data_IF_115391000852
#
_entry.id   IF_115391000852
#
_cell.length_a   1.000
_cell.length_b   1.000
_cell.length_c   1.000
_cell.angle_alpha   90.00
_cell.angle_beta   90.00
_cell.angle_gamma   90.00
#
_symmetry.space_group_name_H-M   'P 1'
#
loop_
_entity.id
_entity.type
_entity.pdbx_description
1 polymer ?
#
# COMPACT_ATOMS: atom_id res chain seq x y z
N UNK A 1 -8.19 -21.99 -12.02
CA UNK A 1 -8.86 -20.66 -11.88
C UNK A 1 -7.61 -19.94 -11.88
N UNK A 2 -6.58 -19.31 -10.30
CA UNK A 2 -5.40 -19.14 -10.14
C UNK A 2 -4.71 -18.69 -11.65
N UNK A 3 -4.46 -20.06 -12.34
CA UNK A 3 -3.40 -20.00 -12.85
C UNK A 3 -3.69 -18.82 -14.57
N UNK A 4 -5.14 -18.54 -14.41
CA UNK A 4 -5.50 -17.80 -15.54
C UNK A 4 -5.75 -16.46 -15.66
N UNK A 5 -5.63 -16.16 -14.06
CA UNK A 5 -5.94 -14.59 -13.78
C UNK A 5 -4.08 -14.11 -13.16
N UNK A 6 -3.84 -15.18 -12.60
CA UNK A 6 -2.48 -14.66 -12.23
C UNK A 6 -2.55 -14.49 -10.35
N UNK A 7 -3.50 -14.06 -9.87
CA UNK A 7 -3.85 -12.93 -8.88
C UNK A 7 -4.89 -13.84 -7.67
N UNK A 8 -4.48 -14.15 -6.88
CA UNK A 8 -5.38 -14.46 -5.88
C UNK A 8 -6.69 -14.13 -5.61
N UNK A 9 -7.07 -12.91 -6.15
CA UNK A 9 -8.33 -12.64 -6.24
C UNK A 9 -9.07 -12.53 -7.29
N UNK A 10 -9.47 -13.78 -7.19
CA UNK A 10 -10.86 -13.73 -8.71
C UNK A 10 -11.93 -12.67 -8.66
N UNK A 11 -12.04 -12.06 -10.04
CA UNK A 11 -13.22 -11.62 -10.23
C UNK A 11 -13.74 -12.22 -11.54
N UNK A 12 -15.12 -12.39 -11.07
CA UNK A 12 -15.41 -13.85 -12.60
C UNK A 12 -15.64 -12.80 -13.56
N UNK A 13 -16.01 -11.52 -13.77
CA UNK A 13 -16.05 -10.62 -14.98
C UNK A 13 -14.56 -10.70 -15.74
N UNK A 14 -13.53 -10.44 -15.25
CA UNK A 14 -12.44 -10.73 -15.37
C UNK A 14 -12.30 -11.88 -16.41
N UNK A 15 -12.27 -13.16 -15.60
CA UNK A 15 -11.90 -14.54 -16.15
C UNK A 15 -13.23 -14.56 -17.23
N UNK A 16 -14.16 -14.24 -17.56
CA UNK A 16 -15.60 -14.20 -18.46
C UNK A 16 -14.58 -13.50 -20.03
N UNK A 17 -14.01 -12.34 -19.27
CA UNK A 17 -13.20 -11.48 -20.73
C UNK A 17 -12.26 -11.93 -21.33
N UNK A 18 -11.44 -12.68 -20.29
CA UNK A 18 -10.31 -13.12 -20.62
C UNK A 18 -10.70 -14.46 -21.12
N UNK A 19 -11.48 -15.04 -21.12
CA UNK A 19 -12.11 -16.57 -22.17
C UNK A 19 -12.55 -15.79 -23.19
N UNK A 20 -13.46 -15.26 -23.82
CA UNK A 20 -13.96 -14.36 -24.49
C UNK A 20 -12.59 -13.66 -25.43
N UNK A 21 -11.32 -13.51 -24.90
CA UNK A 21 -10.35 -13.09 -25.98
C UNK A 21 -9.85 -14.25 -26.14
N UNK A 22 -9.57 -15.09 -25.62
CA UNK A 22 -9.00 -16.77 -25.47
C UNK A 22 -9.80 -17.56 -27.37
N UNK A 23 -11.11 -17.19 -26.52
CA UNK A 23 -11.84 -17.68 -27.87
C UNK A 23 -11.76 -16.89 -29.03
N UNK A 24 -12.05 -15.51 -29.19
CA UNK A 24 -11.74 -14.44 -30.86
C UNK A 24 -10.25 -14.26 -30.97
N UNK A 25 -8.85 -14.94 -30.33
CA UNK A 25 -7.66 -14.74 -30.55
C UNK A 25 -7.83 -14.71 -32.13
N UNK A 26 -6.58 -13.64 -32.46
CA UNK A 26 -6.48 -13.74 -33.93
C UNK A 26 -7.81 -13.45 -34.80
N UNK A 27 -8.49 -12.52 -34.44
CA UNK A 27 -9.74 -11.84 -35.37
C UNK A 27 -9.84 -10.56 -35.02
N UNK A 28 -10.72 -9.78 -35.91
CA UNK A 28 -11.28 -8.64 -36.14
C UNK A 28 -12.37 -8.22 -35.25
N UNK A 29 -12.32 -9.42 -34.04
CA UNK A 29 -14.00 -8.72 -32.83
C UNK A 29 -13.29 -7.81 -32.40
N UNK A 30 -14.65 -7.02 -31.62
CA UNK A 30 -14.78 -5.86 -31.50
C UNK A 30 -15.71 -6.67 -29.83
N UNK A 31 -14.96 -6.80 -28.42
CA UNK A 31 -15.22 -6.95 -27.17
C UNK A 31 -15.76 -5.98 -26.27
N UNK A 32 -16.97 -6.06 -26.36
CA UNK A 32 -17.57 -4.76 -25.21
C UNK A 32 -18.23 -5.51 -24.06
N UNK A 33 -17.59 -4.71 -22.99
CA UNK A 33 -17.92 -6.09 -21.64
C UNK A 33 -18.47 -4.82 -20.19
N UNK A 34 -19.46 -4.31 -19.24
CA UNK A 34 -19.50 -3.73 -18.67
C UNK A 34 -18.88 -4.86 -17.44
N UNK A 35 -17.99 -3.38 -16.78
CA UNK A 35 -17.15 -4.28 -15.51
C UNK A 35 -16.41 -3.13 -14.40
N UNK A 36 -15.78 -3.64 -13.61
CA UNK A 36 -15.03 -2.49 -13.19
C UNK A 36 -13.79 -1.98 -13.21
N UNK A 37 -13.64 -0.98 -12.96
CA UNK A 37 -12.60 -0.02 -13.80
C UNK A 37 -11.26 -0.97 -13.58
N UNK A 38 -10.89 -1.38 -12.10
CA UNK A 38 -9.66 -1.77 -12.07
C UNK A 38 -10.30 -3.41 -12.47
N UNK A 39 -11.34 -4.19 -13.37
CA UNK A 39 -10.99 -5.19 -14.32
C UNK A 39 -10.35 -4.84 -15.47
N UNK A 40 -11.14 -3.80 -15.88
CA UNK A 40 -10.60 -3.29 -17.40
C UNK A 40 -9.17 -3.22 -17.18
N UNK A 41 -8.36 -2.58 -16.44
CA UNK A 41 -6.82 -2.09 -16.15
C UNK A 41 -6.22 -4.07 -16.16
N UNK A 42 -6.39 -4.71 -15.59
CA UNK A 42 -6.13 -6.16 -15.29
C UNK A 42 -6.26 -6.85 -16.86
N UNK A 43 -7.21 -6.61 -17.51
CA UNK A 43 -7.28 -7.37 -18.64
C UNK A 43 -6.33 -6.71 -19.87
N UNK A 44 -6.45 -5.16 -19.75
CA UNK A 44 -5.33 -4.68 -20.46
C UNK A 44 -4.00 -5.35 -20.14
N UNK A 45 -3.23 -5.18 -19.11
CA UNK A 45 -2.05 -5.84 -18.28
C UNK A 45 -2.14 -7.33 -19.32
N UNK A 46 -3.03 -8.32 -19.08
CA UNK A 46 -3.36 -9.19 -19.42
C UNK A 46 -3.03 -9.98 -21.07
N UNK A 47 -3.89 -8.54 -21.61
CA UNK A 47 -3.65 -8.69 -23.10
C UNK A 47 -2.16 -8.71 -23.25
N UNK A 48 -1.47 -7.28 -22.81
CA UNK A 48 0.00 -6.81 -22.96
C UNK A 48 1.08 -8.50 -22.32
N UNK A 49 0.77 -9.19 -21.70
CA UNK A 49 1.35 -10.00 -21.56
C UNK A 49 1.40 -12.14 -22.00
N UNK A 50 0.25 -11.50 -21.85
CA UNK A 50 0.33 -12.99 -23.40
C UNK A 50 0.05 -12.80 -24.34
N UNK A 51 0.82 -11.44 -25.13
CA UNK A 51 0.73 -10.73 -26.29
C UNK A 51 -0.18 -11.06 -27.11
N UNK A 52 -1.33 -10.79 -26.80
CA UNK A 52 -2.60 -10.98 -27.39
C UNK A 52 -2.26 -9.74 -28.54
N UNK A 53 -2.77 -10.22 -30.01
CA UNK A 53 -2.84 -8.80 -31.07
C UNK A 53 -4.64 -8.68 -30.63
N UNK A 54 -4.02 -7.00 -30.53
CA UNK A 54 -5.02 -5.52 -30.63
C UNK A 54 -4.81 -5.00 -30.88
N UNK A 55 -5.65 -4.20 -31.63
CA UNK A 55 -5.57 -2.64 -32.26
C UNK A 55 -5.98 -1.75 -31.11
N UNK A 56 -7.17 -1.90 -30.26
CA UNK A 56 -7.33 -0.72 -29.28
C UNK A 56 -7.68 -1.27 -28.17
N UNK A 57 -7.68 -0.62 -26.98
CA UNK A 57 -8.34 -1.08 -25.63
C UNK A 57 -8.90 0.49 -25.24
N UNK A 58 -9.56 0.58 -24.70
CA UNK A 58 -10.11 1.51 -24.54
C UNK A 58 -11.61 1.58 -23.58
N UNK A 59 -11.89 2.42 -22.31
CA UNK A 59 -12.42 2.57 -21.05
C UNK A 59 -12.99 3.68 -21.07
N UNK A 60 -14.83 3.27 -21.15
CA UNK A 60 -15.42 4.39 -20.92
C UNK A 60 -16.10 4.42 -19.91
N UNK A 61 -15.65 5.16 -18.76
CA UNK A 61 -15.85 5.41 -17.43
C UNK A 61 -17.56 6.61 -17.35
N UNK A 62 -18.05 5.87 -16.22
CA UNK A 62 -19.06 6.50 -15.66
C UNK A 62 -19.42 6.66 -14.06
N UNK A 63 -20.61 7.45 -14.00
CA UNK A 63 -20.70 7.24 -12.03
C UNK A 63 -22.03 5.97 -12.16
N UNK A 64 -21.49 4.98 -11.64
CA UNK A 64 -21.99 4.07 -10.95
C UNK A 64 -22.36 3.94 -9.67
N UNK A 65 -22.42 4.73 -8.92
CA UNK A 65 -23.59 5.46 -8.04
C UNK A 65 -25.42 6.12 -8.39
N UNK A 66 -25.05 6.70 -9.85
CA UNK A 66 -25.79 7.33 -10.22
C UNK A 66 -26.70 6.53 -11.02
N UNK A 67 -26.24 5.86 -11.76
CA UNK A 67 -26.72 4.28 -12.69
C UNK A 67 -27.11 3.34 -12.14
N UNK A 68 -26.08 2.38 -11.19
CA UNK A 68 -26.34 1.34 -10.34
C UNK A 68 -26.86 1.51 -8.67
N UNK A 69 -26.67 2.76 -8.46
CA UNK A 69 -26.61 2.90 -6.87
C UNK A 69 -25.86 2.40 -6.22
N UNK A 70 -24.67 2.15 -6.18
CA UNK A 70 -23.15 1.20 -5.94
C UNK A 70 -22.08 2.34 -5.78
N UNK A 71 -21.35 2.00 -4.99
CA UNK A 71 -20.31 2.86 -4.57
C UNK A 71 -19.21 2.27 -5.42
N UNK A 72 -18.71 1.53 -6.47
CA UNK A 72 -18.15 1.27 -7.39
C UNK A 72 -17.70 2.13 -8.44
N UNK A 73 -16.21 2.18 -8.87
CA UNK A 73 -15.46 2.29 -10.30
C UNK A 73 -16.04 1.72 -11.25
N UNK A 74 -16.92 1.81 -12.31
CA UNK A 74 -17.49 1.08 -13.38
C UNK A 74 -17.11 2.06 -14.68
N UNK A 75 -17.22 0.89 -15.46
CA UNK A 75 -16.86 1.57 -16.96
C UNK A 75 -17.66 0.67 -18.04
N UNK A 76 -17.54 0.40 -19.10
CA UNK A 76 -17.58 -0.36 -20.44
C UNK A 76 -15.89 -0.39 -20.85
N UNK A 77 -16.17 -1.62 -21.25
CA UNK A 77 -14.38 -1.81 -21.62
C UNK A 77 -14.61 -2.24 -22.91
N UNK A 78 -13.92 -1.86 -23.74
CA UNK A 78 -13.56 -2.40 -25.48
C UNK A 78 -12.65 -2.27 -25.94
N UNK A 79 -12.24 -3.74 -26.18
CA UNK A 79 -11.18 -4.57 -27.11
C UNK A 79 -11.62 -4.40 -28.28
N UNK A 80 -10.80 -3.84 -29.33
CA UNK A 80 -10.72 -4.02 -30.68
C UNK A 80 -9.59 -5.31 -30.76
N UNK A 81 -9.87 -6.83 -31.25
CA UNK A 81 -8.65 -7.66 -31.82
C UNK A 81 -8.30 -7.33 -32.65
N UNK A 82 -7.16 -7.64 -33.16
CA UNK A 82 -6.59 -8.07 -34.35
C UNK A 82 -6.33 -9.56 -35.12
N UNK A 83 -6.28 -9.32 -36.03
CA UNK A 83 -5.94 -10.58 -37.15
C UNK A 83 -4.47 -10.75 -37.58
N UNK A 84 -3.81 -8.95 -37.38
CA UNK A 84 -2.32 -8.48 -37.47
C UNK A 84 -1.67 -8.50 -36.11
N UNK A 85 -0.24 -8.73 -36.48
CA UNK A 85 0.19 -8.58 -35.02
C UNK A 85 0.68 -7.31 -34.68
N UNK A 86 -0.22 -6.71 -33.95
CA UNK A 86 -0.37 -5.72 -33.52
C UNK A 86 -0.70 -5.04 -32.06
N UNK A 87 0.07 -4.60 -31.60
CA UNK A 87 -0.15 -4.78 -29.66
C UNK A 87 0.16 -3.27 -29.30
N UNK A 88 -1.12 -2.53 -29.25
CA UNK A 88 -1.20 -1.15 -28.70
C UNK A 88 -0.44 -1.46 -26.95
N UNK A 89 0.10 -0.30 -26.74
CA UNK A 89 0.57 0.05 -25.52
C UNK A 89 -0.02 0.89 -24.81
N UNK A 90 -1.01 1.40 -25.24
CA UNK A 90 -1.99 2.51 -24.62
C UNK A 90 -3.49 2.12 -24.16
N UNK A 91 -3.58 2.53 -23.42
CA UNK A 91 -5.47 2.47 -23.43
C UNK A 91 -5.85 3.71 -23.05
N UNK A 92 -6.63 4.28 -23.24
CA UNK A 92 -7.25 5.66 -23.59
C UNK A 92 -8.58 5.26 -22.35
N UNK A 93 -8.68 6.25 -21.90
CA UNK A 93 -10.28 6.54 -20.77
C UNK A 93 -10.93 7.77 -21.51
N UNK A 94 -12.47 7.76 -21.19
CA UNK A 94 -12.96 8.61 -21.94
C UNK A 94 -14.43 8.56 -20.84
N UNK A 95 -15.20 9.75 -21.68
CA UNK A 95 -16.71 10.00 -20.50
C UNK A 95 -17.36 9.26 -20.71
N UNK A 96 -18.37 8.42 -20.63
CA UNK A 96 -19.35 7.52 -21.26
C UNK A 96 -20.48 8.72 -21.93
N UNK A 97 -21.09 9.61 -21.14
CA UNK A 97 -22.00 10.55 -21.07
C UNK A 97 -21.29 11.22 -22.75
N UNK A 98 -19.71 11.96 -22.97
CA UNK A 98 -19.05 12.49 -23.59
C UNK A 98 -17.77 11.64 -24.25
N UNK A 99 -17.97 10.16 -25.49
CA UNK A 99 -17.03 9.78 -25.30
C UNK A 99 -16.16 10.58 -26.76
N UNK A 100 -15.94 11.61 -26.60
CA UNK A 100 -14.92 12.29 -27.84
C UNK A 100 -14.44 13.44 -26.66
N UNK A 101 -14.56 12.80 -25.36
CA UNK A 101 -13.79 13.82 -24.09
C UNK A 101 -12.92 12.35 -23.68
N UNK A 102 -11.24 12.43 -24.26
CA UNK A 102 -10.66 11.69 -23.11
C UNK A 102 -10.09 12.50 -22.24
N UNK A 103 -10.54 11.55 -20.84
CA UNK A 103 -9.97 11.77 -19.66
C UNK A 103 -8.90 11.72 -19.34
N UNK A 104 -8.25 10.43 -19.90
CA UNK A 104 -6.50 10.25 -19.67
C UNK A 104 -6.10 9.02 -20.02
N UNK A 105 -5.13 8.66 -20.04
CA UNK A 105 -4.93 7.28 -21.29
C UNK A 105 -3.64 6.81 -20.36
N UNK A 106 -3.40 5.83 -19.78
CA UNK A 106 -2.32 4.56 -19.23
C UNK A 106 -1.54 3.18 -20.18
N UNK A 107 -0.53 3.11 -19.64
CA UNK A 107 -0.34 1.87 -20.27
C UNK A 107 1.41 1.91 -20.28
N UNK A 108 2.06 1.14 -21.52
CA UNK A 108 3.56 0.67 -21.21
C UNK A 108 4.36 2.06 -21.96
N UNK A 109 5.53 2.36 -21.56
CA UNK A 109 6.51 3.65 -22.25
C UNK A 109 7.84 2.83 -21.73
N UNK A 110 8.59 2.29 -23.12
CA UNK A 110 9.85 1.46 -22.49
C UNK A 110 9.44 0.20 -21.72
N UNK A 111 8.63 -0.71 -21.98
CA UNK A 111 7.68 -1.96 -20.93
C UNK A 111 7.68 -1.70 -19.51
N UNK A 112 7.75 -0.44 -19.27
CA UNK A 112 7.30 -0.51 -17.86
C UNK A 112 5.62 0.54 -17.67
N UNK A 113 5.10 -0.13 -16.95
CA UNK A 113 3.67 0.44 -16.75
C UNK A 113 3.51 1.08 -16.07
N UNK A 114 2.73 2.56 -16.62
CA UNK A 114 2.31 3.56 -15.70
C UNK A 114 0.90 4.36 -16.25
N UNK A 115 -0.05 4.44 -14.86
CA UNK A 115 -1.35 4.70 -14.96
C UNK A 115 -1.78 6.22 -15.25
N UNK A 116 -0.96 7.08 -15.45
CA UNK A 116 -1.00 8.59 -16.12
C UNK A 116 0.03 8.54 -17.03
N UNK A 117 0.00 8.77 -18.56
CA UNK A 117 0.56 9.15 -19.43
C UNK A 117 1.43 10.38 -20.17
N UNK A 118 0.39 11.45 -19.35
CA UNK A 118 0.18 12.86 -19.27
C UNK A 118 1.23 13.40 -18.47
N UNK A 119 2.13 14.48 -18.52
CA UNK A 119 2.94 15.17 -17.64
C UNK A 119 4.19 14.00 -17.31
N UNK A 120 5.01 13.65 -17.91
CA UNK A 120 7.19 13.84 -17.77
C UNK A 120 7.17 14.15 -16.35
N UNK A 121 6.84 13.13 -15.24
CA UNK A 121 7.49 13.07 -14.23
C UNK A 121 9.24 12.28 -14.17
N UNK A 122 9.86 12.47 -13.83
CA UNK A 122 11.42 12.09 -13.54
C UNK A 122 11.05 10.45 -13.49
N UNK A 123 11.91 9.56 -14.14
CA UNK A 123 11.38 8.33 -14.19
C UNK A 123 12.04 7.33 -13.22
N UNK A 124 11.75 7.36 -11.54
CA UNK A 124 12.14 6.66 -10.84
C UNK A 124 12.12 4.92 -10.34
N UNK A 125 11.37 4.89 -11.55
CA UNK A 125 10.64 3.57 -11.63
C UNK A 125 11.70 2.34 -11.50
N UNK A 126 11.92 1.64 -10.95
CA UNK A 126 12.80 0.42 -10.57
C UNK A 126 12.53 -0.31 -9.78
N UNK A 127 13.73 -0.90 -8.56
CA UNK A 127 13.78 -2.17 -7.59
C UNK A 127 13.78 -1.23 -6.23
N UNK A 128 13.16 -1.15 -5.40
CA UNK A 128 13.02 -0.46 -3.80
C UNK A 128 14.08 -1.03 -3.45
N UNK A 129 14.97 -0.45 -2.78
CA UNK A 129 16.16 -1.37 -1.65
C UNK A 129 16.04 -1.55 -0.55
N UNK A 130 15.16 -0.89 -0.23
CA UNK A 130 14.13 -1.06 1.55
C UNK A 130 13.33 -2.07 1.32
N UNK A 131 12.80 -3.11 1.84
CA UNK A 131 11.51 -3.67 1.70
C UNK A 131 10.26 -3.19 2.22
N UNK A 132 9.40 -2.61 1.98
CA UNK A 132 7.96 -2.53 2.15
C UNK A 132 7.42 -3.45 3.06
N UNK A 133 6.82 -2.75 4.29
CA UNK A 133 5.99 -4.00 5.35
C UNK A 133 4.62 -3.65 5.49
N UNK A 134 3.70 -4.73 5.36
CA UNK A 134 2.31 -4.50 5.67
C UNK A 134 2.26 -4.11 7.14
N UNK A 135 1.39 -3.08 7.80
CA UNK A 135 1.12 -3.35 9.09
C UNK A 135 0.06 -4.54 9.79
N UNK A 136 0.18 -4.13 10.73
CA UNK A 136 -0.58 -5.21 11.92
C UNK A 136 -2.09 -6.02 11.77
N UNK A 137 -2.42 -7.28 11.47
CA UNK A 137 -3.88 -6.85 11.23
C UNK A 137 -4.62 -8.66 12.50
N UNK A 138 -5.35 -8.16 12.92
CA UNK A 138 -5.60 -8.31 14.03
C UNK A 138 -7.19 -9.23 14.05
N UNK A 139 -7.88 -8.11 13.19
CA UNK A 139 -9.44 -8.21 13.12
C UNK A 139 -10.03 -8.32 14.39
N UNK A 140 -9.68 -7.74 15.21
CA UNK A 140 -10.63 -7.75 16.31
C UNK A 140 -9.97 -6.47 17.47
N UNK A 141 -10.84 -5.03 16.48
CA UNK A 141 -10.40 -3.90 17.32
C UNK A 141 -10.97 -3.82 18.13
N UNK A 142 -12.21 -4.19 18.78
CA UNK A 142 -12.84 -3.56 20.07
C UNK A 142 -12.30 -4.20 21.31
N UNK A 143 -11.21 -5.23 20.94
CA UNK A 143 -10.45 -5.76 22.27
C UNK A 143 -9.38 -5.20 22.08
N UNK A 144 -8.25 -5.66 20.40
CA UNK A 144 -6.68 -5.30 20.76
C UNK A 144 -6.21 -3.91 20.61
N UNK A 145 -7.39 -3.35 20.25
CA UNK A 145 -6.66 -1.85 20.27
C UNK A 145 -7.49 -1.00 21.32
N UNK A 146 -5.95 -0.26 22.05
CA UNK A 146 -6.59 0.63 23.24
C UNK A 146 -6.38 1.93 22.67
N UNK A 147 -6.90 3.18 24.12
CA UNK A 147 -6.45 4.19 23.88
C UNK A 147 -6.67 4.15 25.57
N UNK A 148 -5.99 5.77 25.94
CA UNK A 148 -5.72 5.90 27.63
C UNK A 148 -6.07 6.78 27.82
N UNK A 149 -7.25 7.14 28.39
CA UNK A 149 -7.41 7.99 29.47
C UNK A 149 -7.58 7.96 31.02
N UNK A 150 -6.90 9.30 31.53
CA UNK A 150 -6.68 9.39 32.96
C UNK A 150 -6.11 8.32 33.45
N UNK A 151 -4.83 7.72 32.43
CA UNK A 151 -3.59 6.85 32.66
C UNK A 151 -4.18 5.08 32.45
N UNK A 152 -5.13 4.94 31.76
CA UNK A 152 -5.70 3.50 32.60
C UNK A 152 -6.32 3.22 30.95
N UNK A 153 -5.91 2.15 30.50
CA UNK A 153 -5.98 1.32 29.01
C UNK A 153 -7.83 1.25 29.16
N UNK A 154 -8.43 1.70 27.75
CA UNK A 154 -10.11 1.76 27.27
C UNK A 154 -9.69 0.85 26.09
N UNK A 155 -10.64 -0.10 26.24
CA UNK A 155 -10.90 -1.12 24.59
C UNK A 155 -12.05 -0.36 23.73
N UNK A 156 -12.47 -0.83 22.87
CA UNK A 156 -13.40 -0.04 22.19
C UNK A 156 -14.72 0.04 22.29
N UNK A 157 -14.99 -0.75 23.61
CA UNK A 157 -16.56 -0.76 24.13
C UNK A 157 -16.39 0.03 25.38
N UNK A 158 -15.00 1.17 25.18
CA UNK A 158 -14.67 1.99 26.74
C UNK A 158 -14.57 1.51 28.15
N UNK A 159 -14.66 0.26 28.43
CA UNK A 159 -14.45 -0.36 29.23
C UNK A 159 -12.96 -0.29 29.56
N UNK A 160 -12.34 -0.43 31.12
CA UNK A 160 -11.69 -0.15 31.62
C UNK A 160 -10.71 -1.68 31.01
N UNK A 161 -8.96 -1.67 31.30
CA UNK A 161 -8.30 -2.87 30.56
C UNK A 161 -7.55 -3.06 31.75
N UNK A 162 -7.47 -3.88 32.71
CA UNK A 162 -6.34 -3.76 33.09
C UNK A 162 -5.13 -5.18 32.67
N UNK A 163 -4.26 -4.76 31.88
CA UNK A 163 -3.24 -5.80 31.34
C UNK A 163 -2.01 -5.31 31.74
N UNK A 164 -0.93 -6.14 31.33
CA UNK A 164 0.53 -5.86 31.29
C UNK A 164 1.21 -4.62 30.31
N UNK A 165 1.83 -3.57 30.42
CA UNK A 165 2.03 -2.86 29.36
C UNK A 165 3.39 -3.35 28.37
N UNK A 166 3.71 -4.21 28.80
CA UNK A 166 4.60 -5.02 28.43
C UNK A 166 4.39 -5.30 26.66
N UNK A 167 3.03 -5.80 26.57
CA UNK A 167 2.82 -6.20 25.14
C UNK A 167 1.59 -5.04 24.67
N UNK A 168 1.68 -3.78 25.28
CA UNK A 168 0.95 -2.77 24.45
C UNK A 168 1.78 -1.84 23.59
N UNK A 169 1.94 -1.39 22.53
CA UNK A 169 2.52 -0.52 21.90
C UNK A 169 1.70 0.16 21.30
N UNK A 170 2.48 1.73 21.19
CA UNK A 170 1.76 2.52 19.94
C UNK A 170 1.48 2.27 19.09
N UNK A 171 0.04 2.59 18.66
CA UNK A 171 -0.83 2.07 16.99
C UNK A 171 -1.04 3.65 16.06
N UNK A 172 -0.16 3.87 15.38
CA UNK A 172 -0.77 4.60 14.09
C UNK A 172 -1.84 3.70 12.80
N UNK A 173 -2.75 4.20 12.81
CA UNK A 173 -3.88 4.15 11.84
C UNK A 173 -3.74 4.69 9.98
N UNK A 174 -4.01 4.22 9.28
CA UNK A 174 -4.12 5.56 7.79
C UNK A 174 -4.55 6.87 8.25
N UNK A 175 -5.72 6.95 8.78
CA UNK A 175 -6.17 8.27 9.60
C UNK A 175 -5.77 8.98 9.87
N UNK A 176 -4.47 8.66 10.65
CA UNK A 176 -3.45 9.55 11.40
C UNK A 176 -2.37 9.76 10.78
N UNK A 177 -2.04 9.62 9.84
CA UNK A 177 -1.02 9.80 9.03
C UNK A 177 -1.19 11.43 8.09
N UNK A 178 -1.18 12.12 9.34
CA UNK A 178 -1.38 14.07 9.10
C UNK A 178 -0.33 14.70 9.10
N UNK A 179 1.07 14.39 9.32
CA UNK A 179 2.44 14.87 9.74
C UNK A 179 3.83 14.29 9.12
N UNK A 180 4.40 15.21 8.88
CA UNK A 180 6.00 14.22 8.00
C UNK A 180 6.72 13.96 9.70
N UNK A 181 6.00 14.25 10.62
CA UNK A 181 6.98 13.30 11.54
C UNK A 181 5.55 13.12 12.95
N UNK A 182 5.60 11.72 13.29
CA UNK A 182 4.56 11.37 14.30
C UNK A 182 5.26 10.76 15.27
N UNK A 183 5.57 10.72 16.46
CA UNK A 183 6.45 10.90 17.52
C UNK A 183 5.48 10.32 18.98
N UNK A 184 3.83 10.90 18.83
CA UNK A 184 2.73 10.76 20.06
C UNK A 184 1.78 10.53 19.43
N UNK A 185 0.84 9.23 20.08
CA UNK A 185 0.05 8.19 20.08
C UNK A 185 -0.95 8.46 20.84
N UNK A 186 -2.33 8.51 20.41
CA UNK A 186 -3.52 7.95 20.80
C UNK A 186 -4.14 7.06 21.12
N UNK A 187 -3.15 5.72 20.11
CA UNK A 187 -4.09 4.79 20.30
C UNK A 187 -3.04 3.64 20.44
N UNK A 188 -3.16 2.49 20.83
CA UNK A 188 -2.32 1.43 20.74
C UNK A 188 -2.87 0.58 20.54
N UNK A 189 -2.11 -0.88 20.61
CA UNK A 189 -2.43 -2.55 20.31
C UNK A 189 -1.60 -3.24 21.31
N UNK A 190 -2.20 -4.16 21.57
CA UNK A 190 -1.93 -5.72 22.32
C UNK A 190 -1.21 -6.20 20.92
N UNK A 191 -0.13 -6.49 20.96
CA UNK A 191 1.04 -7.24 20.24
C UNK A 191 0.95 -8.64 20.83
N UNK A 192 0.44 -9.94 20.60
CA UNK A 192 0.59 -11.14 21.01
C UNK A 192 1.29 -11.86 20.66
N UNK A 193 2.12 -11.70 19.50
CA UNK A 193 3.29 -12.29 18.89
C UNK A 193 4.43 -11.62 18.61
N UNK A 194 5.28 -12.54 18.05
CA UNK A 194 7.10 -11.93 17.37
C UNK A 194 6.95 -12.12 16.28
N UNK A 195 5.90 -13.31 15.78
CA UNK A 195 6.23 -13.67 14.45
C UNK A 195 4.87 -14.27 14.00
N UNK A 196 4.67 -14.67 12.82
CA UNK A 196 3.19 -15.21 12.29
C UNK A 196 3.50 -16.90 12.45
N UNK A 197 2.05 -17.29 13.35
CA UNK A 197 1.62 -18.29 13.62
C UNK A 197 2.73 -18.88 14.85
N UNK A 198 3.47 -18.22 15.70
CA UNK A 198 3.72 -18.11 17.26
C UNK A 198 2.46 -18.66 17.62
N UNK A 199 3.06 -19.31 18.92
CA UNK A 199 2.01 -19.95 19.60
C UNK A 199 1.61 -18.56 20.98
N UNK A 200 0.37 -18.42 21.10
CA UNK A 200 -0.35 -17.70 22.01
C UNK A 200 0.04 -17.85 23.37
N UNK A 201 -0.35 -19.78 23.71
CA UNK A 201 -0.22 -20.31 25.11
C UNK A 201 0.95 -20.05 26.23
N UNK A 202 2.33 -19.14 25.96
CA UNK A 202 2.66 -18.16 26.44
C UNK A 202 2.77 -17.18 26.93
N UNK A 203 1.30 -16.28 26.39
CA UNK A 203 0.68 -15.19 27.54
C UNK A 203 0.24 -16.06 28.87
N UNK A 204 -0.35 -17.04 28.69
CA UNK A 204 -0.27 -17.02 30.63
C UNK A 204 0.20 -17.41 31.59
N UNK A 205 1.68 -17.27 30.80
CA UNK A 205 2.77 -17.12 31.92
C UNK A 205 3.37 -15.53 31.51
N UNK A 206 3.72 -15.35 31.01
CA UNK A 206 4.39 -14.20 30.56
C UNK A 206 3.60 -13.28 30.68
N UNK A 207 2.59 -12.67 30.32
CA UNK A 207 1.37 -12.02 31.36
C UNK A 207 -0.12 -12.09 31.34
N UNK A 208 -0.48 -12.75 32.53
CA UNK A 208 -1.37 -13.47 32.90
C UNK A 208 -2.80 -12.78 33.21
N UNK A 209 -2.48 -11.41 32.87
CA UNK A 209 -3.71 -10.28 33.16
C UNK A 209 -4.27 -10.26 31.74
N UNK A 210 -3.12 -10.02 30.90
CA UNK A 210 -3.61 -10.10 29.22
C UNK A 210 -4.36 -11.11 29.08
N UNK A 211 -3.23 -12.16 29.25
CA UNK A 211 -4.31 -13.80 28.83
C UNK A 211 -5.51 -13.46 29.27
N UNK A 212 -5.93 -13.32 30.46
CA UNK A 212 -7.37 -13.33 30.68
C UNK A 212 -8.17 -12.59 30.63
N UNK A 213 -7.78 -11.37 30.51
CA UNK A 213 -8.91 -10.00 29.35
C UNK A 213 -8.94 -11.00 27.72
N UNK A 214 -7.86 -11.46 26.83
CA UNK A 214 -8.00 -12.24 25.99
C UNK A 214 -8.88 -13.27 26.23
N UNK A 215 -8.89 -14.36 27.45
CA UNK A 215 -9.75 -15.60 26.83
C UNK A 215 -11.15 -15.13 27.44
N UNK A 216 -11.52 -13.61 28.40
CA UNK A 216 -12.65 -13.41 28.24
C UNK A 216 -13.54 -13.22 27.15
N UNK A 217 -12.67 -12.91 26.15
CA UNK A 217 -12.92 -12.26 24.69
C UNK A 217 -13.07 -13.51 23.78
N UNK A 218 -12.50 -14.99 23.79
CA UNK A 218 -12.30 -15.19 23.19
C UNK A 218 -13.55 -15.84 21.89
N UNK A 219 -14.75 -15.95 22.89
CA UNK A 219 -15.27 -15.66 21.28
C UNK A 219 -15.30 -14.53 20.07
N UNK A 220 -14.89 -13.48 20.14
CA UNK A 220 -15.06 -12.59 19.79
C UNK A 220 -13.73 -12.36 18.25
N UNK A 221 -12.78 -13.56 19.01
CA UNK A 221 -11.41 -13.87 18.60
C UNK A 221 -12.30 -14.84 17.31
N UNK A 222 -12.87 -16.19 17.75
CA UNK A 222 -13.47 -17.25 17.09
C UNK A 222 -14.31 -16.74 15.62
N UNK A 223 -14.81 -15.62 15.94
CA UNK A 223 -15.54 -15.04 14.76
C UNK A 223 -14.68 -13.90 14.13
N UNK A 224 -13.85 -14.17 14.11
CA UNK A 224 -13.16 -13.30 12.64
C UNK A 224 -12.94 -14.23 11.11
N UNK A 225 -13.38 -13.06 10.22
CA UNK A 225 -13.80 -13.86 8.97
C UNK A 225 -12.63 -14.37 8.22
N UNK A 226 -11.99 -14.09 8.19
CA UNK A 226 -10.66 -13.82 7.37
C UNK A 226 -10.16 -15.19 7.20
N UNK A 227 -10.02 -16.01 6.48
CA UNK A 227 -9.79 -17.33 6.24
C UNK A 227 -8.17 -17.71 6.78
N UNK A 228 -7.21 -16.22 7.19
CA UNK A 228 -6.12 -16.02 7.34
C UNK A 228 -5.76 -17.15 8.88
N UNK A 229 -6.75 -16.60 9.41
CA UNK A 229 -6.96 -17.43 10.79
C UNK A 229 -7.54 -18.78 11.26
N UNK A 230 -7.99 -19.52 10.11
CA UNK A 230 -7.90 -20.63 10.28
C UNK A 230 -6.54 -21.30 10.37
N UNK A 231 -6.56 -22.15 11.38
CA UNK A 231 -5.43 -23.07 11.99
C UNK A 231 -4.48 -22.22 12.79
N UNK A 232 -4.61 -21.06 12.54
CA UNK A 232 -3.40 -20.12 13.46
C UNK A 232 -4.34 -20.06 15.18
N UNK A 233 -3.45 -19.77 15.89
CA UNK A 233 -3.71 -20.08 17.45
C UNK A 233 -4.59 -18.66 17.75
N UNK A 234 -5.32 -18.64 18.78
CA UNK A 234 -6.75 -18.16 19.07
C UNK A 234 -6.22 -16.34 18.76
N UNK A 235 -5.76 -16.22 19.69
CA UNK A 235 -4.98 -14.78 19.78
C UNK A 235 -4.08 -14.03 18.68
N UNK A 236 -3.81 -15.41 17.77
CA UNK A 236 -2.52 -14.54 16.55
C UNK A 236 -3.06 -13.02 15.93
N UNK A 237 -2.21 -12.67 15.32
CA UNK A 237 -1.97 -11.34 14.64
C UNK A 237 -1.32 -11.70 13.40
N UNK A 238 -1.05 -11.02 12.38
CA UNK A 238 -0.76 -11.39 10.66
C UNK A 238 -0.08 -10.02 10.66
N UNK A 239 0.73 -9.53 10.22
CA UNK A 239 1.91 -8.80 9.55
C UNK A 239 2.52 -8.30 10.66
N UNK A 240 3.28 -9.49 11.48
CA UNK A 240 3.78 -9.14 12.57
C UNK A 240 5.36 -9.78 12.65
N UNK A 241 6.79 -9.82 12.60
CA UNK A 241 7.91 -9.91 12.74
C UNK A 241 9.07 -9.17 13.28
N UNK A 242 9.81 -9.24 13.00
CA UNK A 242 11.07 -8.64 13.29
C UNK A 242 11.00 -6.95 12.72
N UNK A 243 10.75 -6.88 12.06
CA UNK A 243 10.76 -5.56 11.31
C UNK A 243 9.72 -4.60 12.30
N UNK A 244 8.62 -5.37 12.55
CA UNK A 244 7.65 -4.59 13.26
C UNK A 244 8.09 -3.84 14.56
N UNK A 245 9.74 -4.81 15.08
CA UNK A 245 9.94 -3.84 16.55
C UNK A 245 11.15 -2.84 15.74
N UNK A 246 10.87 -2.54 14.73
CA UNK A 246 12.55 -1.76 14.51
C UNK A 246 11.42 -0.03 15.25
N UNK A 247 13.14 0.65 15.54
CA UNK A 247 12.38 1.87 16.58
C UNK A 247 12.07 2.50 15.56
N UNK A 248 12.74 3.16 14.64
CA UNK A 248 12.31 4.20 13.57
C UNK A 248 11.95 3.33 11.88
N UNK A 249 10.93 3.99 11.49
CA UNK A 249 9.58 3.68 10.41
C UNK A 249 9.65 4.93 9.26
N UNK A 250 9.82 4.43 8.58
CA UNK A 250 8.72 5.90 6.72
C UNK A 250 7.61 4.82 6.75
N UNK A 251 6.41 5.68 6.94
CA UNK A 251 5.33 5.05 6.86
C UNK A 251 4.14 6.04 5.75
N UNK A 252 3.31 5.40 5.16
CA UNK A 252 2.36 5.58 4.68
C UNK A 252 1.16 4.79 4.24
N UNK A 253 0.10 6.05 4.51
CA UNK A 253 -1.61 5.54 4.37
C UNK A 253 -1.57 5.27 3.03
N UNK A 254 -2.32 3.77 3.10
CA UNK A 254 -2.70 2.98 1.60
C UNK A 254 -3.80 3.86 1.32
N UNK A 255 -4.74 4.88 2.07
CA UNK A 255 -5.82 5.08 1.40
C UNK A 255 -5.90 6.48 1.11
N UNK A 256 -5.12 7.20 1.23
CA UNK A 256 -4.79 8.82 0.58
C UNK A 256 -4.87 8.79 -0.62
N UNK A 257 -5.25 9.92 -1.46
CA UNK A 257 -4.64 9.96 -2.47
C UNK A 257 -3.71 10.98 -2.85
N UNK A 258 -3.20 11.97 -1.80
CA UNK A 258 -2.40 12.68 -1.79
C UNK A 258 -1.34 11.87 -1.50
N UNK A 259 -0.20 11.22 -1.41
CA UNK A 259 0.92 10.47 -0.88
C UNK A 259 1.01 11.78 0.20
N UNK A 260 1.75 11.42 1.74
CA UNK A 260 2.63 11.86 2.73
C UNK A 260 3.41 10.61 3.63
N UNK A 261 4.73 10.71 3.61
CA UNK A 261 4.83 9.81 4.27
C UNK A 261 5.45 10.12 5.50
N UNK A 262 5.52 9.33 6.73
CA UNK A 262 6.26 10.12 7.84
C UNK A 262 7.10 9.16 8.72
N UNK A 263 8.08 9.67 9.26
CA UNK A 263 8.84 9.46 10.30
C UNK A 263 7.96 9.08 11.85
N UNK A 264 8.01 7.97 11.77
CA UNK A 264 7.44 7.23 13.03
C UNK A 264 8.16 6.46 14.18
N UNK A 265 8.32 7.07 15.32
CA UNK A 265 8.82 6.75 16.11
C UNK A 265 8.25 6.85 17.61
N UNK A 266 8.32 6.32 18.82
CA UNK A 266 7.75 6.96 20.37
C UNK A 266 8.82 7.47 21.08
N UNK A 267 9.27 8.39 21.78
CA UNK A 267 9.34 9.59 22.78
C UNK A 267 10.00 8.08 24.11
N UNK A 268 9.06 7.56 24.29
CA UNK A 268 9.33 6.36 25.31
C UNK A 268 10.79 5.20 24.86
N UNK A 269 10.59 5.40 23.68
CA UNK A 269 11.09 3.93 22.88
C UNK A 269 10.87 2.92 22.54
N UNK A 270 9.50 2.40 23.16
CA UNK A 270 8.49 1.57 22.38
C UNK A 270 8.53 1.78 21.01
N UNK A 271 8.55 0.35 19.70
CA UNK A 271 8.71 0.24 18.71
C UNK A 271 6.75 0.66 18.65
N UNK A 272 6.62 1.65 17.41
CA UNK A 272 5.03 1.90 16.73
C UNK A 272 4.89 0.66 15.95
N UNK A 273 3.83 0.54 16.49
CA UNK A 273 3.12 -0.37 15.18
C UNK A 273 2.09 0.33 14.05
N UNK A 274 1.93 -0.18 13.13
CA UNK A 274 0.59 0.12 12.06
C UNK A 274 -0.07 -1.02 11.65
N UNK A 275 -1.40 -0.31 11.61
CA UNK A 275 -2.05 -1.70 11.22
C UNK A 275 -1.79 -1.77 9.81
N UNK A 276 -3.02 -2.69 9.30
CA UNK A 276 -3.16 -3.26 7.86
C UNK A 276 -3.25 -2.95 6.57
N UNK A 277 -3.96 -1.35 6.85
CA UNK A 277 -4.24 -0.27 6.14
C UNK A 277 -3.11 0.58 5.58
N UNK A 278 -1.82 0.85 6.67
CA UNK A 278 -0.53 1.02 6.25
C UNK A 278 0.52 0.53 5.94
N UNK A 279 1.55 0.96 5.11
CA UNK A 279 2.74 0.66 4.83
C UNK A 279 4.03 1.30 5.32
N UNK A 280 4.62 0.42 5.27
CA UNK A 280 6.30 1.18 6.05
C UNK A 280 7.44 0.33 5.21
N UNK A 281 8.51 1.10 5.36
CA UNK A 281 10.07 0.89 5.41
C UNK A 281 10.89 1.19 7.15
N UNK A 282 11.60 0.64 7.45
CA UNK A 282 12.59 0.47 8.60
C UNK A 282 14.05 1.03 8.20
N UNK A 283 14.47 1.85 9.48
CA UNK A 283 15.74 2.24 9.55
C UNK A 283 16.05 1.74 10.56
N UNK A 284 17.99 2.07 11.04
CA UNK A 284 18.24 1.99 11.95
C UNK A 284 18.23 2.88 13.23
N UNK A 285 18.42 4.15 12.30
CA UNK A 285 18.45 5.55 13.20
C UNK A 285 17.26 6.61 12.21
N UNK A 286 17.22 7.60 13.49
CA UNK A 286 16.36 8.88 12.80
C UNK A 286 16.81 9.37 11.83
N UNK A 287 17.90 10.10 11.46
CA UNK A 287 18.47 10.61 10.00
C UNK A 287 18.24 10.22 9.23
N UNK A 288 18.66 8.59 8.96
CA UNK A 288 18.61 7.83 7.96
C UNK A 288 16.31 8.00 7.36
N UNK A 289 15.74 7.66 8.46
CA UNK A 289 14.55 7.82 8.86
C UNK A 289 14.33 9.20 8.04
N UNK A 290 14.69 10.15 8.64
CA UNK A 290 14.73 11.58 8.15
C UNK A 290 14.72 11.74 6.72
N UNK A 291 15.86 11.37 6.05
CA UNK A 291 16.10 11.58 5.14
C UNK A 291 15.60 10.59 3.89
N UNK A 292 15.13 9.60 4.30
CA UNK A 292 13.60 8.70 3.47
C UNK A 292 12.90 9.47 3.26
N UNK A 293 12.35 10.04 4.24
CA UNK A 293 11.18 10.83 4.54
C UNK A 293 10.59 12.20 3.50
N UNK A 294 12.28 12.96 3.84
CA UNK A 294 12.16 14.07 2.78
C UNK A 294 12.05 13.79 1.51
N UNK A 295 13.24 12.88 0.86
CA UNK A 295 13.23 12.52 -0.59
C UNK A 295 11.51 11.56 -1.30
N UNK A 296 10.80 10.99 -0.19
CA UNK A 296 9.56 10.10 -0.34
C UNK A 296 8.84 11.24 -0.77
N UNK A 297 8.93 12.34 0.30
CA UNK A 297 7.93 13.61 -0.31
C UNK A 297 8.62 14.96 -0.87
N UNK A 298 9.23 14.66 -1.74
CA UNK A 298 9.84 15.94 -2.96
C UNK A 298 8.68 15.65 -3.58
N UNK A 299 8.61 16.85 -4.44
CA UNK A 299 7.35 17.47 -5.12
C UNK A 299 8.25 16.31 -6.77
N UNK A 300 9.39 15.75 -6.91
CA UNK A 300 9.95 15.12 -8.06
C UNK A 300 9.00 13.73 -7.86
N UNK A 301 9.15 13.20 -6.59
CA UNK A 301 8.86 12.01 -5.92
C UNK A 301 7.31 11.50 -6.10
N UNK A 302 6.70 12.66 -5.52
CA UNK A 302 5.33 12.82 -5.09
C UNK A 302 4.77 12.56 -6.80
N UNK A 303 5.37 13.39 -7.65
CA UNK A 303 5.26 13.74 -9.39
C UNK A 303 4.94 11.49 -10.04
N UNK A 304 6.11 11.24 -9.67
CA UNK A 304 6.57 10.22 -9.98
C UNK A 304 5.66 8.48 -9.37
N UNK A 305 5.09 9.22 -8.31
CA UNK A 305 4.35 7.80 -7.52
C UNK A 305 2.76 8.10 -7.99
N UNK A 306 1.98 9.51 -8.30
CA UNK A 306 0.86 9.44 -9.11
C UNK A 306 1.30 9.65 -9.90
N UNK A 307 2.19 9.10 -10.95
CA UNK A 307 1.86 8.33 -12.24
C UNK A 307 1.98 7.32 -12.32
N UNK A 308 2.13 6.61 -11.41
CA UNK A 308 2.15 5.04 -11.29
C UNK A 308 0.90 4.37 -10.61
N UNK A 309 0.26 5.29 -9.68
CA UNK A 309 -0.97 4.85 -8.97
C UNK A 309 -1.67 5.12 -9.02
N UNK A 310 -2.94 4.49 -9.39
CA UNK A 310 -4.50 4.66 -9.71
C UNK A 310 -4.94 5.10 -8.74
N UNK A 311 -5.08 6.96 -8.78
CA UNK A 311 -6.06 7.22 -7.70
C UNK A 311 -7.39 7.56 -7.32
N UNK A 312 -8.10 6.45 -8.31
CA UNK A 312 -9.31 6.17 -8.24
C UNK A 312 -9.44 4.85 -7.24
N UNK A 313 -8.61 3.88 -7.16
CA UNK A 313 -8.39 2.96 -6.46
C UNK A 313 -8.38 3.08 -4.81
N UNK A 314 -9.21 2.25 -4.00
CA UNK A 314 -9.56 2.28 -2.70
C UNK A 314 -8.26 2.57 -1.88
N UNK A 315 -7.12 1.78 -2.73
CA UNK A 315 -5.48 1.69 -2.21
C UNK A 315 -4.86 2.42 -2.77
N UNK A 316 -4.40 3.56 -3.30
CA UNK A 316 -3.48 3.60 -4.38
C UNK A 316 -2.18 3.23 -4.34
N UNK A 317 -1.23 3.41 -3.24
CA UNK A 317 -0.55 2.79 -2.77
C UNK A 317 -0.14 1.49 -1.89
N UNK A 318 -0.04 0.69 -3.24
CA UNK A 318 -0.03 -0.78 -2.39
C UNK A 318 1.47 -1.30 -2.37
N UNK A 319 1.74 -2.06 -1.42
CA UNK A 319 3.24 -2.46 -1.70
C UNK A 319 3.71 -2.80 -3.02
N UNK A 320 3.15 -3.37 -3.67
CA UNK A 320 3.69 -3.34 -5.02
C UNK A 320 3.73 -2.20 -6.00
N UNK A 321 2.83 -1.24 -5.85
CA UNK A 321 3.18 0.72 -6.21
C UNK A 321 4.57 0.87 -5.45
N UNK A 322 4.77 0.55 -4.46
CA UNK A 322 5.94 1.20 -3.25
C UNK A 322 7.19 0.85 -3.59
N UNK A 323 7.10 -0.57 -3.67
CA UNK A 323 7.89 -1.50 -3.97
C UNK A 323 9.19 -0.80 -5.67
N UNK A 324 8.14 -0.48 -6.84
CA UNK A 324 8.57 0.65 -7.88
C UNK A 324 9.62 1.74 -7.08
N UNK A 325 9.79 2.14 -6.51
CA UNK A 325 10.47 3.75 -5.94
C UNK A 325 11.42 3.18 -6.12
N UNK A 326 12.48 3.44 -6.82
CA UNK A 326 14.64 3.32 -6.86
C UNK A 326 14.66 4.78 -6.25
N UNK A 327 15.23 4.05 -5.12
CA UNK A 327 16.01 5.27 -4.66
C UNK A 327 17.39 5.43 -4.58
N UNK A 328 18.38 4.73 -5.84
CA UNK A 328 19.08 4.89 -6.08
C UNK A 328 19.00 5.83 -7.43
N UNK A 329 18.06 5.66 -8.13
CA UNK A 329 18.10 6.76 -9.20
C UNK A 329 17.59 7.87 -8.82
N UNK A 330 16.97 8.11 -7.47
CA UNK A 330 16.34 9.24 -6.91
C UNK A 330 17.98 10.68 -6.05
N UNK A 331 18.31 9.17 -5.38
CA UNK A 331 19.53 10.18 -5.05
C UNK A 331 20.83 10.33 -6.07
N UNK A 332 20.41 10.05 -6.89
CA UNK A 332 21.38 10.59 -8.69
C UNK A 332 21.02 11.86 -8.84
N UNK A 333 20.27 11.72 -8.62
CA UNK A 333 19.38 13.29 -9.62
C UNK A 333 18.95 14.37 -8.20
N UNK A 334 18.67 13.90 -7.31
CA UNK A 334 18.47 15.02 -5.94
C UNK A 334 19.61 15.45 -5.76
N UNK A 335 19.56 16.63 -5.00
CA UNK A 335 20.68 17.33 -4.37
C UNK A 335 20.12 17.83 -2.57
N UNK A 336 21.13 18.29 -2.14
CA UNK A 336 20.90 18.51 -0.68
C UNK A 336 20.05 20.01 -0.04
N UNK A 337 19.96 20.93 -1.41
CA UNK A 337 18.70 21.62 -2.22
C UNK A 337 17.29 21.53 -1.90
N UNK A 338 17.53 20.06 -2.62
CA UNK A 338 16.16 19.89 -3.09
C UNK A 338 15.52 19.55 -1.46
N UNK A 339 16.19 18.20 -0.71
CA UNK A 339 16.28 18.07 0.29
C UNK A 339 15.82 19.53 1.58
N UNK A 340 16.08 20.47 1.48
CA UNK A 340 16.23 21.39 2.57
C UNK A 340 14.85 22.16 1.80
N UNK A 341 14.46 22.37 0.73
CA UNK A 341 13.15 22.65 0.16
C UNK A 341 12.21 21.66 0.29
N UNK A 342 12.18 20.51 -0.18
CA UNK A 342 11.06 20.10 1.15
C UNK A 342 10.81 19.94 2.65
N UNK A 343 12.13 20.22 2.88
CA UNK A 343 11.67 20.43 4.43
C UNK A 343 10.99 21.44 4.58
N UNK A 344 11.17 23.24 4.52
CA UNK A 344 10.47 23.91 4.25
C UNK A 344 9.30 24.12 3.69
N UNK A 345 9.21 23.16 2.56
CA UNK A 345 7.24 22.88 2.14
C UNK A 345 6.46 22.27 3.59
N UNK A 346 7.60 21.00 4.25
CA UNK A 346 7.28 20.59 4.96
C UNK A 346 6.52 20.99 6.04
N UNK A 347 7.22 22.22 6.21
CA UNK A 347 6.92 23.39 7.28
C UNK A 347 7.90 22.72 8.62
N UNK A 348 9.39 22.21 8.35
CA UNK A 348 9.67 21.51 9.08
C UNK A 348 11.00 22.40 9.73
N UNK A 349 11.05 22.24 11.29
CA UNK A 349 12.87 23.30 11.56
C UNK A 349 14.00 22.56 10.65
N UNK A 350 15.19 23.40 10.37
CA UNK A 350 15.94 23.39 9.66
C UNK A 350 16.65 22.03 10.54
N UNK A 351 16.51 20.74 10.09
CA UNK A 351 17.54 19.82 10.56
C UNK A 351 18.56 18.67 9.65
N UNK A 352 18.14 19.07 8.45
CA UNK A 352 18.80 18.14 7.14
C UNK A 352 20.13 18.64 6.93
N UNK A 353 21.41 17.59 6.80
CA UNK A 353 23.05 17.94 6.70
C UNK A 353 23.57 17.47 5.91
N UNK A 354 24.30 17.98 4.97
CA UNK A 354 25.11 17.66 4.05
C UNK A 354 25.41 15.94 4.43
N UNK A 355 26.22 16.24 5.70
CA UNK A 355 26.81 14.77 6.53
C UNK A 355 25.66 13.36 6.08
N UNK A 356 24.47 14.10 6.97
CA UNK A 356 22.78 12.69 6.53
C UNK A 356 23.06 12.39 5.25
N UNK A 357 22.94 13.17 4.25
CA UNK A 357 22.52 12.91 3.07
C UNK A 357 23.74 12.12 2.18
N UNK A 358 25.39 12.38 2.90
CA UNK A 358 26.17 11.44 2.07
C UNK A 358 25.98 10.27 2.74
N UNK A 359 25.84 10.45 3.91
CA UNK A 359 26.05 8.69 4.82
C UNK A 359 24.66 7.94 4.30
N UNK A 360 23.50 8.09 4.21
CA UNK A 360 22.36 8.01 3.61
C UNK A 360 22.61 6.85 1.85
N UNK A 361 23.40 7.92 0.83
CA UNK A 361 23.70 7.40 -0.01
C UNK A 361 24.86 6.49 0.44
N UNK A 362 26.09 6.21 0.79
CA UNK A 362 26.16 5.81 1.23
C UNK A 362 25.90 3.63 1.62
N UNK A 363 25.01 4.35 2.68
CA UNK A 363 23.69 2.93 3.28
C UNK A 363 23.35 2.87 1.69
N UNK A 364 22.58 3.17 1.19
CA UNK A 364 21.80 2.68 0.00
C UNK A 364 22.83 1.30 -0.94
N UNK A 365 23.97 2.13 -1.12
CA UNK A 365 25.10 1.48 -1.96
C UNK A 365 25.38 0.27 -1.65
N UNK A 366 26.04 0.30 -0.18
CA UNK A 366 25.91 -0.48 0.46
C UNK A 366 24.77 -1.90 0.27
N UNK A 367 23.42 -1.50 0.77
CA UNK A 367 22.30 -2.44 0.88
C UNK A 367 22.19 -2.97 -0.71
N UNK A 368 22.58 -2.48 -2.18
CA UNK A 368 22.66 -3.30 -3.25
C UNK A 368 23.89 -4.02 -3.38
N UNK A 369 24.86 -3.47 -2.96
CA UNK A 369 25.61 -4.93 -3.06
C UNK A 369 25.39 -6.25 -2.30
N UNK A 370 24.79 -6.07 -1.15
CA UNK A 370 24.07 -7.78 -0.26
C UNK A 370 23.25 -8.33 -1.09
N UNK A 371 22.18 -7.40 -2.06
CA UNK A 371 21.48 -7.89 -2.74
C UNK A 371 21.71 -8.23 -4.08
N UNK A 372 22.92 -8.21 -4.26
CA UNK A 372 23.44 -8.98 -5.95
C UNK A 372 24.38 -9.86 -6.04
#
# INVERSE_FOLDING_TARGET
MDALTGTSNFDICEYIILQLIDEYRDTNTVISMLCKTSVARNVFKELKRKKVAFRSCDILEFDASKVFGISASACVLLIQLSDKDEVSDICCVYDFEYPEKRKSKFGYINGQFYSHLEGQSDNFNGYCCFEWRQGVKHDCSKIMELSVKDGIFKNGFQESVLIEDTIVYPLIKSSMFKAPIIHNFSKYVIVTQKKIREDTEHLKNDVPKTWEYLSNNEEKFKRRKSSIYHGAPLFSMFGIGEYSYSKYKVGISGFYKKPLFSVLFSDDGKPVMTDDTSYFICFDSYDMAYVAMLLLNSERVQNFLMSIAFLDAKRPYTKKVLERIDFNKIVSVMTIEHLKETEKELNLSEYISEYMYIDFKKSIGMIQLCLT
#
